data_IF_819811237320
#
_entry.id   IF_819811237320
#
_cell.length_a   1.000
_cell.length_b   1.000
_cell.length_c   1.000
_cell.angle_alpha   90.00
_cell.angle_beta   90.00
_cell.angle_gamma   90.00
#
_symmetry.space_group_name_H-M   'P 1'
#
loop_
_entity.id
_entity.type
_entity.pdbx_description
1 polymer ?
#
# COMPACT_ATOMS: atom_id res chain seq x y z
N UNK A 1 -19.87 -7.25 18.59
CA UNK A 1 -18.79 -8.47 18.09
C UNK A 1 -18.56 -7.67 16.63
N UNK A 2 -17.36 -6.86 16.40
CA UNK A 2 -17.05 -6.72 14.86
C UNK A 2 -17.11 -8.21 14.26
N UNK A 3 -17.50 -7.94 12.86
CA UNK A 3 -17.47 -8.73 11.99
C UNK A 3 -16.23 -8.42 10.74
N UNK A 4 -16.67 -8.76 10.02
CA UNK A 4 -15.71 -8.85 8.61
C UNK A 4 -15.66 -7.28 8.33
N UNK A 5 -16.97 -6.53 8.37
CA UNK A 5 -17.35 -5.77 7.76
C UNK A 5 -16.66 -4.35 8.24
N UNK A 6 -16.11 -4.71 9.71
CA UNK A 6 -15.79 -3.42 10.42
C UNK A 6 -13.92 -3.57 10.36
N UNK A 7 -13.55 -4.67 9.66
CA UNK A 7 -11.94 -4.91 9.53
C UNK A 7 -11.77 -3.04 8.67
N UNK A 8 -10.80 -3.17 8.72
CA UNK A 8 -10.48 -2.30 7.83
C UNK A 8 -9.50 -2.76 7.02
N UNK A 9 -9.39 -2.49 5.49
CA UNK A 9 -8.95 -3.54 4.31
C UNK A 9 -7.90 -2.38 3.72
N UNK A 10 -6.87 -3.24 3.69
CA UNK A 10 -5.30 -3.13 3.30
C UNK A 10 -4.98 -3.59 1.82
N UNK A 11 -4.92 -2.78 0.73
CA UNK A 11 -4.61 -3.44 -0.56
C UNK A 11 -3.28 -3.55 -0.84
N UNK A 12 -2.70 -4.32 -1.37
CA UNK A 12 -0.92 -4.67 -1.49
C UNK A 12 -0.96 -5.05 -2.35
N UNK A 13 -0.06 -4.65 -3.35
CA UNK A 13 0.48 -4.12 -4.73
C UNK A 13 1.99 -4.57 -4.89
N UNK A 14 2.47 -5.69 -5.42
CA UNK A 14 3.45 -6.21 -5.78
C UNK A 14 3.98 -7.05 -6.38
N UNK A 15 4.77 -7.39 -7.46
CA UNK A 15 4.88 -8.14 -8.94
C UNK A 15 5.86 -9.47 -8.03
N UNK A 16 5.85 -9.33 -6.81
CA UNK A 16 7.09 -10.07 -5.91
C UNK A 16 5.44 -11.22 -5.51
N UNK A 17 5.04 -12.68 -5.82
CA UNK A 17 4.25 -13.26 -4.85
C UNK A 17 4.70 -13.40 -3.48
N UNK A 18 6.37 -13.76 -3.16
CA UNK A 18 6.83 -13.78 -1.94
C UNK A 18 6.31 -12.67 -1.08
N UNK A 19 6.60 -11.70 -1.64
CA UNK A 19 6.03 -10.42 -1.18
C UNK A 19 4.68 -10.27 -0.32
N UNK A 20 4.12 -10.61 -1.22
CA UNK A 20 2.39 -10.57 -0.99
C UNK A 20 1.93 -11.46 -0.38
N UNK A 21 2.69 -12.44 -0.21
CA UNK A 21 2.12 -13.50 0.95
C UNK A 21 2.70 -13.31 2.25
N UNK A 22 3.77 -12.63 2.55
CA UNK A 22 4.15 -12.51 3.67
C UNK A 22 3.43 -11.09 4.10
N UNK A 23 3.12 -9.87 3.39
CA UNK A 23 2.18 -9.11 3.47
C UNK A 23 0.94 -9.37 3.96
N UNK A 24 0.10 -10.38 2.98
CA UNK A 24 -0.74 -10.50 3.58
C UNK A 24 -1.08 -11.41 5.06
N UNK A 25 0.19 -11.75 5.17
CA UNK A 25 -0.10 -12.80 6.19
C UNK A 25 0.39 -11.67 7.94
N UNK A 26 1.06 -10.68 7.56
CA UNK A 26 1.36 -10.02 8.39
C UNK A 26 0.29 -9.04 8.77
N UNK A 27 -0.22 -8.93 8.15
CA UNK A 27 -1.53 -7.65 8.13
C UNK A 27 -2.66 -8.50 8.87
N UNK A 28 -2.93 -9.62 8.07
CA UNK A 28 -4.09 -10.87 8.66
C UNK A 28 -4.25 -10.84 10.19
N UNK A 29 -2.66 -11.32 10.16
CA UNK A 29 -2.41 -11.17 11.96
C UNK A 29 -2.55 -9.98 12.96
N UNK A 30 -2.49 -8.86 12.07
CA UNK A 30 -3.03 -7.80 13.02
C UNK A 30 -4.39 -7.71 12.77
N UNK A 31 -5.10 -8.00 12.59
CA UNK A 31 -6.98 -7.65 12.15
C UNK A 31 -7.14 -7.02 10.79
N UNK A 32 -6.40 -7.23 10.01
CA UNK A 32 -6.49 -6.16 8.90
C UNK A 32 -7.38 -7.45 7.54
N UNK A 33 -8.43 -7.18 7.11
CA UNK A 33 -8.70 -7.31 5.79
C UNK A 33 -7.75 -7.22 4.60
N UNK A 34 -7.55 -8.25 3.87
CA UNK A 34 -6.32 -7.57 2.98
C UNK A 34 -6.66 -8.23 1.51
N UNK A 35 -6.24 -7.44 0.77
CA UNK A 35 -6.62 -7.81 -1.17
C UNK A 35 -5.35 -7.75 -1.54
N UNK A 36 -4.85 -8.64 -2.72
CA UNK A 36 -3.69 -8.94 -2.83
C UNK A 36 -3.75 -8.37 -4.56
N UNK A 37 -2.02 -7.87 -4.82
CA UNK A 37 -2.80 -7.40 -6.50
C UNK A 37 -1.04 -8.25 -7.12
N UNK A 38 -1.08 -8.56 -8.31
CA UNK A 38 0.74 -8.77 -8.64
C UNK A 38 0.90 -7.74 -9.42
N UNK A 39 0.22 -6.70 -9.89
CA UNK A 39 0.31 -4.74 -10.30
C UNK A 39 -0.72 -4.31 -10.84
N UNK A 40 0.16 -2.77 -10.48
CA UNK A 40 -1.13 -1.77 -10.74
C UNK A 40 -2.47 -1.72 -11.58
N UNK A 41 -2.08 -2.01 -12.76
CA UNK A 41 -2.93 -2.47 -13.49
C UNK A 41 -3.72 -3.61 -13.29
N UNK A 42 -3.71 -4.43 -12.71
CA UNK A 42 -4.93 -5.75 -11.89
C UNK A 42 -5.43 -4.92 -10.76
N UNK A 43 -4.58 -4.29 -10.14
CA UNK A 43 -5.24 -3.12 -8.47
C UNK A 43 -6.65 -2.46 -9.41
N UNK A 44 -6.34 -1.48 -10.34
CA UNK A 44 -7.02 -0.50 -10.79
C UNK A 44 -7.66 -1.07 -11.53
N UNK A 45 -8.10 -2.03 -12.15
CA UNK A 45 -8.99 -2.93 -12.85
C UNK A 45 -9.73 -3.95 -11.84
N UNK A 46 -9.45 -3.77 -10.35
CA UNK A 46 -10.46 -4.69 -9.72
C UNK A 46 -11.74 -3.80 -9.43
N UNK A 47 -11.70 -2.30 -9.18
CA UNK A 47 -12.49 -2.02 -8.87
C UNK A 47 -12.56 -1.45 -7.40
N UNK A 48 -11.56 -2.20 -6.24
CA UNK A 48 -11.36 -2.14 -4.91
C UNK A 48 -11.31 -0.97 -4.32
N UNK A 49 -11.16 -0.16 -5.15
CA UNK A 49 -10.51 1.39 -4.64
C UNK A 49 -11.65 2.33 -3.75
N UNK A 50 -12.52 2.11 -4.09
CA UNK A 50 -13.95 2.32 -3.42
C UNK A 50 -13.73 2.00 -2.05
N UNK A 51 -13.26 0.51 -1.88
CA UNK A 51 -13.72 0.16 -0.58
C UNK A 51 -12.73 -0.03 0.10
N UNK A 52 -11.10 0.16 -0.17
CA UNK A 52 -10.21 0.08 0.87
C UNK A 52 -9.95 1.25 1.89
N UNK A 53 -8.66 1.10 3.11
CA UNK A 53 -8.71 2.09 3.44
C UNK A 53 -7.40 2.48 3.43
N UNK A 54 -6.60 1.37 2.68
CA UNK A 54 -5.36 1.80 2.61
C UNK A 54 -4.24 1.34 1.87
N UNK A 55 -3.27 1.88 1.08
CA UNK A 55 -2.94 0.85 -0.11
C UNK A 55 -1.41 0.90 0.38
N UNK A 56 -0.77 -0.20 0.09
CA UNK A 56 0.85 -0.72 0.69
C UNK A 56 1.56 -0.82 -1.22
N UNK A 57 2.08 -0.55 -1.50
CA UNK A 57 2.92 -0.49 -3.25
C UNK A 57 4.28 -0.64 -3.48
N UNK A 58 4.65 -1.76 -4.15
CA UNK A 58 6.01 -1.28 -4.36
C UNK A 58 6.11 -0.20 -5.61
N UNK A 59 6.95 0.21 -5.32
CA UNK A 59 7.35 1.54 -6.98
C UNK A 59 8.43 0.59 -7.92
N UNK A 60 9.25 -0.50 -7.28
CA UNK A 60 10.16 -1.25 -8.71
C UNK A 60 9.26 -1.82 -9.29
N UNK A 61 7.84 -1.92 -9.77
CA UNK A 61 7.17 -2.70 -10.70
C UNK A 61 7.49 -2.54 -11.91
N UNK A 62 7.60 -3.42 -13.09
CA UNK A 62 7.04 -3.15 -14.29
C UNK A 62 5.80 -2.33 -14.84
N UNK A 63 5.86 -1.99 -16.25
CA UNK A 63 4.62 -1.09 -17.01
C UNK A 63 4.92 0.12 -15.71
N UNK A 64 3.73 0.00 -14.94
CA UNK A 64 3.03 1.01 -13.99
C UNK A 64 3.80 0.82 -12.59
N UNK A 65 4.72 1.99 -12.37
CA UNK A 65 5.40 1.56 -11.13
C UNK A 65 4.45 2.42 -9.82
N UNK A 66 5.05 2.47 -8.83
CA UNK A 66 4.31 2.55 -7.42
C UNK A 66 4.31 4.36 -7.71
N UNK A 67 5.19 4.82 -8.51
CA UNK A 67 4.41 6.03 -8.70
C UNK A 67 3.40 6.95 -9.81
N UNK A 68 3.08 5.82 -10.67
CA UNK A 68 1.71 5.82 -11.27
C UNK A 68 0.55 5.89 -10.71
N UNK A 69 0.77 4.61 -10.04
CA UNK A 69 -0.08 4.04 -9.08
C UNK A 69 -0.69 4.81 -7.82
N UNK A 70 0.19 5.77 -7.53
CA UNK A 70 -0.29 6.77 -6.39
C UNK A 70 -0.89 7.90 -6.86
N UNK A 71 -0.46 8.43 -8.32
CA UNK A 71 -1.37 9.51 -9.24
C UNK A 71 -2.47 9.18 -9.31
N UNK A 72 -2.74 8.11 -9.89
CA UNK A 72 -4.25 7.06 -10.38
C UNK A 72 -4.81 7.43 -9.38
N UNK A 73 -4.44 6.93 -8.00
CA UNK A 73 -5.01 6.49 -6.87
C UNK A 73 -5.86 8.09 -6.19
N UNK A 74 -4.63 8.89 -6.17
CA UNK A 74 -5.09 9.90 -5.78
C UNK A 74 -5.93 11.14 -6.91
N UNK A 75 -5.99 10.74 -8.22
CA UNK A 75 -6.81 11.23 -8.91
C UNK A 75 -8.57 10.81 -8.86
N UNK A 76 -8.55 9.84 -8.25
CA UNK A 76 -9.87 9.35 -7.74
C UNK A 76 -10.32 9.61 -5.86
N UNK A 77 -9.46 9.23 -4.98
CA UNK A 77 -9.06 9.34 -3.63
C UNK A 77 -8.57 9.72 -3.28
N UNK A 78 -8.30 11.25 -3.51
CA UNK A 78 -7.12 11.92 -2.75
C UNK A 78 -6.68 12.12 -1.29
N UNK A 79 -7.92 11.51 -0.61
CA UNK A 79 -7.45 10.93 0.81
C UNK A 79 -6.74 9.44 1.03
N UNK A 80 -6.63 8.86 0.53
CA UNK A 80 -6.47 7.60 0.63
C UNK A 80 -4.75 7.45 0.69
N UNK A 81 -4.77 6.79 1.90
CA UNK A 81 -2.95 6.84 2.21
C UNK A 81 -2.42 5.37 1.32
N UNK A 82 -1.82 5.85 1.22
CA UNK A 82 -0.75 5.13 0.27
C UNK A 82 0.82 4.84 0.88
N UNK A 83 1.02 3.56 0.99
CA UNK A 83 2.43 3.74 1.95
C UNK A 83 3.44 2.57 0.27
N UNK A 84 4.49 3.22 0.40
CA UNK A 84 5.34 2.59 -0.56
C UNK A 84 6.25 2.16 -0.23
N UNK A 85 6.74 1.13 -0.89
CA UNK A 85 7.97 0.35 -0.42
C UNK A 85 8.93 0.22 -1.69
N UNK A 86 10.47 0.13 -1.58
CA UNK A 86 11.34 0.10 -2.40
C UNK A 86 12.85 -0.37 -1.96
N UNK A 87 12.91 -1.30 -3.13
CA UNK A 87 14.20 -2.35 -2.98
C UNK A 87 15.42 -1.25 -3.21
N UNK A 88 15.22 -0.26 -3.72
CA UNK A 88 16.41 0.54 -3.93
C UNK A 88 16.57 1.89 -2.92
N UNK A 89 17.63 2.16 -2.54
CA UNK A 89 17.58 3.08 -1.94
C UNK A 89 17.82 4.52 -2.36
N UNK A 90 18.13 4.48 -3.86
CA UNK A 90 18.50 5.97 -4.47
C UNK A 90 16.75 6.05 -4.61
N UNK A 91 16.04 5.79 -5.03
CA UNK A 91 14.35 6.21 -4.98
C UNK A 91 13.98 6.84 -3.68
N UNK A 92 14.77 6.81 -1.98
CA UNK A 92 14.17 7.77 -1.76
C UNK A 92 14.33 9.18 -1.56
N UNK A 93 15.34 10.01 -2.58
CA UNK A 93 15.70 11.04 -2.96
C UNK A 93 15.19 11.40 -4.08
N UNK A 94 14.69 10.38 -4.92
CA UNK A 94 13.63 10.76 -6.03
C UNK A 94 11.82 10.81 -5.72
N UNK A 95 11.59 10.27 -4.52
CA UNK A 95 10.44 10.51 -3.66
C UNK A 95 10.17 11.95 -3.09
N UNK A 96 11.42 12.07 -2.31
CA UNK A 96 11.41 13.46 -1.52
C UNK A 96 11.53 14.89 -2.94
N UNK A 97 11.94 14.67 -3.78
CA UNK A 97 12.18 15.56 -4.66
C UNK A 97 11.06 15.73 -5.17
N UNK A 98 9.82 14.86 -6.13
CA UNK A 98 8.69 14.66 -6.45
C UNK A 98 7.99 14.98 -5.54
N UNK A 99 8.11 15.35 -3.97
CA UNK A 99 7.06 15.44 -3.69
C UNK A 99 5.75 14.78 -3.91
N UNK A 100 6.12 13.44 -3.41
CA UNK A 100 5.21 12.22 -3.71
C UNK A 100 4.29 12.54 -2.48
N UNK A 101 2.94 12.48 -2.71
CA UNK A 101 1.86 12.79 -1.76
C UNK A 101 1.56 11.31 -0.96
N UNK A 102 2.66 10.43 0.07
CA UNK A 102 2.09 9.09 0.08
C UNK A 102 2.28 9.36 1.56
N UNK A 103 1.80 8.50 2.70
CA UNK A 103 1.65 8.77 3.83
C UNK A 103 2.99 8.20 4.20
N UNK A 104 3.89 7.17 4.07
CA UNK A 104 4.81 6.55 4.57
C UNK A 104 5.47 5.42 3.26
N UNK A 105 7.35 5.28 3.63
CA UNK A 105 7.99 4.98 2.51
C UNK A 105 8.82 4.57 3.55
N UNK A 106 9.19 2.36 3.09
CA UNK A 106 9.55 1.95 3.45
C UNK A 106 10.61 1.55 2.70
N UNK A 107 12.03 0.85 2.93
CA UNK A 107 12.36 0.01 2.11
C UNK A 107 13.05 -1.27 2.36
N UNK A 108 13.36 -2.29 1.84
CA UNK A 108 13.34 -3.48 1.34
C UNK A 108 14.50 -4.25 1.76
N UNK A 109 14.72 -4.87 3.22
CA UNK A 109 14.02 -5.58 3.77
C UNK A 109 13.11 -4.61 4.69
N UNK A 110 11.69 -4.95 4.79
CA UNK A 110 11.09 -3.60 5.73
C UNK A 110 10.85 -4.63 7.17
N UNK A 111 10.75 -3.72 8.32
CA UNK A 111 10.67 -3.59 9.76
C UNK A 111 8.92 -4.11 9.72
N UNK A 112 8.78 -5.20 10.11
CA UNK A 112 7.32 -5.29 9.85
C UNK A 112 6.37 -4.86 11.14
N UNK A 113 7.20 -4.55 12.31
CA UNK A 113 5.97 -4.07 13.57
C UNK A 113 6.24 -2.43 12.72
N UNK A 114 7.13 -1.97 12.48
CA UNK A 114 7.08 0.04 11.79
C UNK A 114 6.16 -0.42 10.37
N UNK A 115 6.18 -1.08 9.71
CA UNK A 115 5.07 -1.07 8.71
C UNK A 115 3.56 -1.16 9.27
N UNK A 116 3.40 -2.28 10.48
CA UNK A 116 1.61 -2.21 10.93
C UNK A 116 1.92 -1.19 11.73
N UNK A 117 2.49 -0.34 12.39
CA UNK A 117 2.41 0.49 13.19
C UNK A 117 1.70 2.01 11.93
N UNK A 118 2.68 2.33 10.89
CA UNK A 118 2.48 3.33 9.72
C UNK A 118 1.01 2.92 9.44
N UNK A 119 0.59 1.24 9.03
CA UNK A 119 -1.26 1.22 8.19
C UNK A 119 -1.66 1.62 9.89
N UNK A 120 -1.71 1.13 10.49
CA UNK A 120 -2.35 1.75 12.10
C UNK A 120 -2.48 2.74 12.14
N UNK A 121 -1.59 3.68 11.89
CA UNK A 121 -1.28 5.31 11.51
C UNK A 121 -2.32 5.80 10.68
N UNK A 122 -2.44 5.13 9.71
CA UNK A 122 -2.62 5.41 8.18
C UNK A 122 -4.49 5.28 8.09
N UNK A 123 -4.61 4.09 9.03
CA UNK A 123 -6.41 3.99 8.91
C UNK A 123 -6.87 4.49 9.98
N UNK A 124 -6.59 5.10 11.09
CA UNK A 124 -6.64 5.51 11.98
C UNK A 124 -7.09 7.22 12.01
N UNK A 125 -6.28 7.33 10.45
CA UNK A 125 -6.47 9.38 10.85
C UNK A 125 -8.09 9.23 9.29
N UNK A 126 -9.00 10.31 10.56
CA UNK A 126 -10.02 10.99 9.62
C UNK A 126 -9.90 11.81 8.44
N UNK A 127 -10.77 11.22 7.16
CA UNK A 127 -10.31 11.44 5.92
C UNK A 127 -10.54 13.29 6.22
#
# INVERSE_FOLDING_TARGET
>A
MPDHADRAVVAVVDDDPRILESLEYLLESADYAVVVFPSAGAFLESGCLATIDCVISDIDMPATDGFGLLLAVHAIRPALPVILITGQPEMLGRLRYARADHHALFTKPFDGPALLAAVGDAVSTPD
#
